data_IF_342909028684
#
_entry.id   IF_342909028684
#
_cell.length_a   1.000
_cell.length_b   1.000
_cell.length_c   1.000
_cell.angle_alpha   90.00
_cell.angle_beta   90.00
_cell.angle_gamma   90.00
#
_symmetry.space_group_name_H-M   'P 1'
#
loop_
_entity.id
_entity.type
_entity.pdbx_description
1 polymer ?
#
# COMPACT_ATOMS: atom_id res chain seq x y z
N UNK A 1 -16.14 -6.76 9.64
CA UNK A 1 -16.63 -6.64 7.92
C UNK A 1 -16.11 -7.08 7.01
N UNK A 2 -16.91 -7.70 6.08
CA UNK A 2 -15.98 -7.89 4.72
C UNK A 2 -15.64 -6.73 4.10
N UNK A 3 -16.48 -5.89 4.18
CA UNK A 3 -16.42 -4.72 3.15
C UNK A 3 -15.39 -3.66 3.90
N UNK A 4 -14.70 -3.01 4.39
CA UNK A 4 -13.53 -2.03 4.67
C UNK A 4 -14.40 -0.80 4.76
N UNK A 5 -14.59 -0.47 3.10
CA UNK A 5 -14.78 1.14 2.80
C UNK A 5 -16.49 1.36 3.17
N UNK A 6 -16.61 2.24 3.96
CA UNK A 6 -18.05 3.07 3.70
C UNK A 6 -18.75 3.24 2.02
N UNK A 7 -19.90 2.80 1.90
CA UNK A 7 -20.67 2.57 0.94
C UNK A 7 -21.95 3.17 1.07
N UNK A 8 -23.02 3.41 0.36
CA UNK A 8 -24.31 3.36 0.78
C UNK A 8 -25.08 3.69 -0.92
N UNK A 9 -25.99 2.98 -1.60
CA UNK A 9 -26.51 3.21 -2.41
C UNK A 9 -28.65 3.54 -2.11
N UNK A 10 -28.42 4.54 -1.00
CA UNK A 10 -29.32 4.89 -0.47
C UNK A 10 -30.39 3.96 0.26
N UNK A 11 -30.54 3.09 0.04
CA UNK A 11 -31.35 1.88 1.19
C UNK A 11 -30.70 1.21 1.75
N UNK A 12 -29.34 0.76 1.03
CA UNK A 12 -27.89 -0.21 1.55
C UNK A 12 -27.22 0.98 2.52
N UNK A 13 -26.51 0.36 3.83
CA UNK A 13 -25.36 1.08 3.94
C UNK A 13 -24.42 0.49 4.57
N UNK A 14 -23.59 0.12 4.09
CA UNK A 14 -22.02 -0.46 4.80
C UNK A 14 -21.29 0.79 5.12
N UNK A 15 -21.35 0.13 6.43
CA UNK A 15 -20.35 1.83 7.23
C UNK A 15 -19.26 1.46 7.50
N UNK A 16 -17.95 0.13 7.01
CA UNK A 16 -17.04 0.15 6.74
C UNK A 16 -16.89 -0.09 8.12
N UNK A 17 -15.25 -0.09 8.22
CA UNK A 17 -14.36 -0.38 9.52
C UNK A 17 -13.88 0.75 10.50
N UNK A 18 -14.26 0.58 11.72
CA UNK A 18 -14.11 1.86 12.20
C UNK A 18 -12.20 2.33 12.46
N UNK A 19 -11.44 1.44 12.38
CA UNK A 19 -10.05 1.90 11.86
C UNK A 19 -9.81 1.21 10.70
N UNK A 20 -8.32 1.32 10.18
CA UNK A 20 -7.59 0.74 9.76
C UNK A 20 -7.70 -1.07 10.01
N UNK A 21 -7.30 -2.31 9.45
CA UNK A 21 -7.34 -3.52 9.87
C UNK A 21 -6.26 -3.89 8.69
N UNK A 22 -5.52 -3.61 7.51
CA UNK A 22 -4.73 -3.86 6.64
C UNK A 22 -4.59 -2.81 5.49
N UNK A 23 -3.29 -3.13 5.07
CA UNK A 23 -2.69 -1.80 4.20
C UNK A 23 -3.77 -1.73 2.63
N UNK A 24 -4.49 -1.97 2.55
CA UNK A 24 -5.78 -2.00 1.52
C UNK A 24 -6.40 -0.18 2.54
N UNK A 25 -6.51 -0.76 3.24
CA UNK A 25 -7.23 0.59 4.84
C UNK A 25 -6.67 2.08 4.11
N UNK A 26 -4.85 1.62 3.86
CA UNK A 26 -4.40 2.74 3.96
C UNK A 26 -5.10 4.03 2.76
N UNK A 27 -4.47 5.21 3.92
CA UNK A 27 -5.55 6.45 3.31
C UNK A 27 -6.79 6.36 2.78
N UNK A 28 -7.51 5.83 3.54
CA UNK A 28 -9.12 5.23 3.72
C UNK A 28 -9.73 6.13 5.14
N UNK A 29 -10.56 7.12 5.10
CA UNK A 29 -10.91 7.75 6.41
C UNK A 29 -12.08 6.89 6.59
N UNK A 30 -11.43 6.39 7.43
CA UNK A 30 -12.12 5.46 8.67
C UNK A 30 -13.09 6.15 10.17
N UNK A 31 -14.35 5.56 10.84
CA UNK A 31 -14.69 5.54 11.22
C UNK A 31 -16.46 4.89 11.84
N UNK A 32 -16.80 5.17 12.57
CA UNK A 32 -18.25 4.82 13.32
C UNK A 32 -19.27 5.65 13.31
N UNK A 33 -20.21 5.14 12.95
CA UNK A 33 -21.47 5.68 13.36
C UNK A 33 -22.74 5.68 14.63
N UNK A 34 -23.67 6.58 14.94
CA UNK A 34 -23.99 6.95 15.87
C UNK A 34 -26.06 6.89 15.06
N UNK A 35 -26.31 5.47 15.10
CA UNK A 35 -28.08 5.56 14.85
C UNK A 35 -28.87 6.06 15.70
N UNK A 36 -29.43 7.26 15.59
CA UNK A 36 -30.60 7.41 16.65
C UNK A 36 -32.20 6.66 16.01
N UNK A 37 -32.58 6.17 16.97
CA UNK A 37 -33.80 5.60 16.82
C UNK A 37 -34.92 6.39 16.78
N UNK A 38 -35.17 7.33 17.53
CA UNK A 38 -36.45 7.90 17.40
C UNK A 38 -36.55 9.23 15.87
N UNK A 39 -35.12 10.09 15.71
CA UNK A 39 -35.42 10.67 14.53
C UNK A 39 -34.96 9.69 13.03
N UNK A 40 -34.36 8.50 13.42
CA UNK A 40 -33.59 8.02 12.21
C UNK A 40 -32.50 8.02 11.37
N UNK A 41 -31.96 9.14 12.29
CA UNK A 41 -30.68 9.74 11.64
C UNK A 41 -29.41 8.82 11.74
N UNK A 42 -28.71 8.61 11.42
CA UNK A 42 -27.50 7.96 10.70
C UNK A 42 -26.22 9.04 11.05
N UNK A 43 -25.62 9.05 11.64
CA UNK A 43 -23.94 10.34 12.26
C UNK A 43 -23.50 9.33 11.88
N UNK A 44 -22.12 9.92 11.11
CA UNK A 44 -20.55 9.34 10.76
C UNK A 44 -19.98 9.73 12.07
N UNK A 45 -19.33 9.54 12.54
CA UNK A 45 -18.05 10.34 13.27
C UNK A 45 -16.69 9.36 13.50
N UNK A 46 -15.81 10.15 12.49
CA UNK A 46 -14.43 10.18 11.83
C UNK A 46 -13.91 9.64 12.55
N UNK A 47 -12.74 8.58 12.90
CA UNK A 47 -11.80 8.31 13.50
C UNK A 47 -10.61 9.22 12.73
N UNK A 48 -9.72 9.79 13.47
CA UNK A 48 -8.71 10.48 12.77
C UNK A 48 -7.19 10.02 13.10
N UNK A 49 -7.15 8.58 13.99
CA UNK A 49 -6.16 8.15 14.32
C UNK A 49 -5.86 7.01 12.90
N UNK A 50 -4.61 7.10 12.68
CA UNK A 50 -4.14 5.53 11.22
C UNK A 50 -3.00 4.72 11.77
N UNK A 51 -2.75 3.69 11.49
CA UNK A 51 -1.96 2.65 11.79
C UNK A 51 -1.44 2.51 10.82
N UNK A 52 -1.34 2.33 9.63
CA UNK A 52 -0.47 2.03 8.54
C UNK A 52 0.23 3.77 7.74
N UNK A 53 1.72 3.72 7.59
CA UNK A 53 2.00 4.81 7.13
C UNK A 53 3.11 4.56 5.42
N UNK A 54 3.11 4.87 4.67
CA UNK A 54 3.73 5.07 3.54
C UNK A 54 4.70 6.33 3.44
N UNK A 55 6.19 6.13 3.41
CA UNK A 55 7.38 7.25 3.69
C UNK A 55 7.69 7.07 1.95
N UNK A 56 7.50 7.78 0.72
CA UNK A 56 8.13 7.82 0.03
C UNK A 56 9.44 8.44 -0.26
N UNK A 57 10.27 7.36 0.24
CA UNK A 57 12.00 8.35 -0.03
C UNK A 57 12.31 8.92 -1.30
N UNK A 58 12.59 10.21 -1.52
CA UNK A 58 13.36 10.53 -2.77
C UNK A 58 14.67 11.67 -1.85
N UNK A 59 15.56 11.11 -1.81
CA UNK A 59 16.37 12.37 -1.36
C UNK A 59 17.18 13.52 -2.48
N UNK A 60 16.52 13.58 -3.53
CA UNK A 60 16.35 14.86 -4.43
C UNK A 60 15.69 15.73 -4.10
N UNK A 61 14.34 15.33 -3.32
CA UNK A 61 13.39 16.37 -3.23
C UNK A 61 12.95 16.78 -1.82
N UNK A 62 13.77 15.85 -0.39
CA UNK A 62 13.22 16.09 0.59
C UNK A 62 14.48 15.82 1.34
N UNK A 63 14.90 17.06 2.36
CA UNK A 63 15.83 16.68 3.44
C UNK A 63 15.08 15.39 4.37
N UNK A 64 15.52 14.37 4.68
CA UNK A 64 14.82 13.70 5.87
C UNK A 64 15.83 13.93 7.26
N UNK A 65 16.94 14.62 7.37
CA UNK A 65 17.60 14.94 8.52
C UNK A 65 16.28 15.70 9.46
N UNK A 66 15.27 16.40 8.57
CA UNK A 66 14.33 17.06 9.30
C UNK A 66 13.34 16.29 9.36
N UNK A 67 12.93 15.35 8.54
CA UNK A 67 11.76 14.68 8.77
C UNK A 67 11.59 14.19 10.27
N UNK A 68 10.05 14.21 11.23
CA UNK A 68 9.97 13.73 12.10
C UNK A 68 9.73 12.27 12.28
N UNK A 69 10.12 11.62 12.60
CA UNK A 69 9.57 9.88 12.56
C UNK A 69 8.98 9.97 13.78
N UNK A 70 9.21 10.70 15.05
CA UNK A 70 8.44 10.76 16.54
C UNK A 70 6.64 10.16 15.73
N UNK A 71 6.03 10.64 15.06
CA UNK A 71 4.62 9.91 14.75
C UNK A 71 4.72 8.62 13.95
N UNK A 72 5.53 7.91 13.92
CA UNK A 72 5.72 6.84 13.27
C UNK A 72 4.93 5.59 14.34
N UNK A 73 4.95 6.00 15.51
CA UNK A 73 5.54 5.13 16.94
C UNK A 73 4.64 4.75 16.42
N UNK A 74 4.18 3.29 17.42
CA UNK A 74 3.57 2.20 17.08
C UNK A 74 2.71 2.04 16.00
N UNK A 75 2.74 2.72 14.80
CA UNK A 75 2.32 2.53 13.47
C UNK A 75 3.45 1.34 12.81
N UNK A 76 2.80 0.80 11.39
CA UNK A 76 3.18 -0.08 10.24
C UNK A 76 3.70 0.65 9.54
N UNK A 77 4.83 0.82 9.15
CA UNK A 77 5.47 1.98 8.12
C UNK A 77 6.16 0.29 7.22
N UNK A 78 5.67 1.59 5.82
CA UNK A 78 6.41 1.25 4.18
C UNK A 78 7.10 2.04 3.90
N UNK A 79 8.43 2.25 3.95
CA UNK A 79 9.76 3.06 2.96
C UNK A 79 9.56 2.80 2.10
N UNK A 80 8.70 3.00 0.67
CA UNK A 80 9.35 2.74 -0.60
C UNK A 80 9.97 3.90 -0.96
N UNK A 81 11.17 2.84 -1.44
CA UNK A 81 12.42 3.79 -1.57
C UNK A 81 12.56 4.59 -3.50
N UNK A 82 12.54 5.34 -3.73
CA UNK A 82 12.00 6.23 -5.35
C UNK A 82 13.48 6.71 -5.65
N UNK A 83 14.33 7.67 -4.67
CA UNK A 83 15.57 7.81 -5.30
C UNK A 83 16.35 7.78 -3.97
N UNK A 84 17.89 7.14 -4.10
CA UNK A 84 18.11 6.73 -2.76
C UNK A 84 20.03 7.01 -3.11
N UNK A 85 19.99 8.94 -3.68
CA UNK A 85 21.68 8.44 -3.98
C UNK A 85 22.68 8.88 -3.08
N UNK A 86 22.40 9.04 -1.88
CA UNK A 86 23.47 9.35 -0.82
C UNK A 86 22.77 7.99 0.34
N UNK A 87 23.80 7.11 0.23
CA UNK A 87 23.28 5.73 1.25
C UNK A 87 23.97 5.95 2.29
N UNK A 88 24.47 7.19 2.88
CA UNK A 88 24.92 7.35 4.70
C UNK A 88 23.74 8.02 5.05
N UNK A 89 22.77 9.14 4.18
CA UNK A 89 21.38 10.00 4.08
C UNK A 89 20.95 8.75 4.66
N UNK A 90 20.37 7.67 3.68
CA UNK A 90 19.33 6.89 3.66
C UNK A 90 19.24 6.01 5.03
N UNK A 91 20.47 5.07 5.44
CA UNK A 91 21.07 4.64 6.65
C UNK A 91 20.68 5.37 7.81
N UNK A 92 21.14 6.74 7.95
CA UNK A 92 20.81 7.30 8.80
C UNK A 92 19.52 8.03 9.29
N UNK A 93 18.35 7.87 8.14
CA UNK A 93 16.99 8.08 8.09
C UNK A 93 16.55 6.80 8.29
N UNK A 94 16.86 5.90 8.10
CA UNK A 94 16.13 3.94 8.70
C UNK A 94 16.47 4.01 9.71
N UNK A 95 17.55 4.26 10.41
CA UNK A 95 18.41 4.43 11.98
C UNK A 95 17.41 5.12 12.85
N UNK A 96 16.89 6.12 12.18
CA UNK A 96 16.05 6.78 13.15
C UNK A 96 15.04 6.17 13.03
N UNK A 97 14.46 5.58 11.99
CA UNK A 97 12.62 4.83 12.02
C UNK A 97 12.67 4.31 12.98
N UNK A 98 14.01 2.47 13.04
CA UNK A 98 13.71 1.96 13.59
C UNK A 98 13.93 2.60 15.33
N UNK A 99 14.75 3.68 15.38
CA UNK A 99 14.42 3.60 16.94
C UNK A 99 12.94 4.41 17.32
N UNK A 100 12.30 4.70 16.27
CA UNK A 100 11.04 5.65 16.65
C UNK A 100 10.02 4.38 17.04
N UNK A 101 10.40 3.24 17.36
CA UNK A 101 9.82 2.28 18.55
C UNK A 101 8.48 2.43 17.27
N UNK A 102 8.51 1.84 15.49
CA UNK A 102 7.35 1.68 15.13
C UNK A 102 7.47 0.13 15.20
N UNK A 103 5.92 -0.10 15.15
CA UNK A 103 5.33 -1.95 15.26
C UNK A 103 6.19 -2.59 13.97
N UNK A 104 6.12 -2.42 13.02
CA UNK A 104 7.23 -2.77 12.21
C UNK A 104 7.35 -1.59 10.84
N UNK A 105 8.52 -1.98 10.16
CA UNK A 105 9.19 -1.43 8.91
C UNK A 105 9.65 -2.56 8.12
N UNK A 106 8.63 -1.97 6.59
CA UNK A 106 9.20 -2.73 5.44
C UNK A 106 9.66 -1.92 4.82
N UNK A 107 11.07 -2.17 4.49
CA UNK A 107 11.37 -1.57 3.19
C UNK A 107 11.52 -2.20 1.64
N UNK A 108 11.08 -0.84 0.77
CA UNK A 108 10.85 -1.02 -0.61
C UNK A 108 11.57 -0.94 -1.34
N UNK A 109 12.62 -1.67 -2.17
CA UNK A 109 13.54 -1.14 -3.16
C UNK A 109 12.99 -1.48 -4.27
N UNK A 110 12.31 -0.49 -4.90
CA UNK A 110 12.10 -1.14 -6.52
C UNK A 110 13.05 -0.94 -7.48
N UNK A 111 13.75 -2.03 -7.37
CA UNK A 111 14.82 -2.00 -8.88
C UNK A 111 14.16 -2.16 -10.00
N UNK A 112 13.47 -1.94 -10.89
CA UNK A 112 12.93 -2.10 -12.19
C UNK A 112 13.25 -1.19 -12.77
N UNK A 113 13.44 0.23 -12.08
CA UNK A 113 13.27 1.56 -12.94
C UNK A 113 15.28 2.27 -12.68
N UNK A 114 15.94 1.02 -13.62
CA UNK A 114 17.33 2.13 -13.62
C UNK A 114 17.11 2.55 -15.20
N UNK A 115 16.40 3.01 -15.80
CA UNK A 115 15.88 3.52 -16.91
C UNK A 115 14.56 4.15 -17.18
N UNK A 116 13.64 4.71 -16.51
CA UNK A 116 12.61 4.96 -16.52
C UNK A 116 12.45 6.16 -15.22
N UNK A 117 12.60 7.39 -15.90
CA UNK A 117 12.42 8.75 -16.36
C UNK A 117 10.65 9.12 -15.93
N UNK A 118 10.18 9.45 -14.73
CA UNK A 118 8.83 9.64 -14.51
C UNK A 118 8.38 8.45 -13.68
N UNK A 119 8.58 8.87 -11.36
CA UNK A 119 7.51 8.36 -11.32
C UNK A 119 7.07 8.84 -10.90
N UNK A 120 5.39 9.02 -11.50
CA UNK A 120 4.36 9.60 -11.55
C UNK A 120 3.09 8.62 -10.44
N UNK A 121 2.37 9.46 -9.62
CA UNK A 121 1.64 8.49 -8.51
C UNK A 121 0.94 7.27 -9.15
N UNK A 122 1.00 7.00 -9.91
CA UNK A 122 0.59 6.05 -10.75
C UNK A 122 1.42 4.91 -10.46
N UNK A 123 2.49 4.71 -10.16
CA UNK A 123 2.84 3.36 -9.95
C UNK A 123 2.21 3.28 -8.24
N UNK A 124 2.23 3.96 -7.86
CA UNK A 124 1.54 3.31 -6.42
C UNK A 124 0.12 2.81 -6.52
N UNK A 125 -0.94 3.43 -7.63
CA UNK A 125 -2.48 3.15 -8.18
C UNK A 125 -2.41 1.60 -9.17
N UNK A 126 -1.14 1.85 -9.70
CA UNK A 126 -0.71 0.28 -10.47
C UNK A 126 0.42 -0.72 -9.12
N UNK A 127 -0.49 -1.02 -8.21
CA UNK A 127 -0.18 -2.88 -8.65
C UNK A 127 -0.07 -2.70 -9.76
N UNK A 128 1.04 -2.46 -10.98
CA UNK A 128 0.60 -3.34 -12.48
C UNK A 128 0.11 -4.39 -11.81
N UNK A 129 -0.83 -5.09 -13.20
CA UNK A 129 -1.59 -5.97 -12.83
C UNK A 129 -0.93 -7.31 -12.12
N UNK A 130 -0.40 -7.50 -11.71
CA UNK A 130 0.45 -9.21 -11.00
C UNK A 130 1.14 -10.16 -12.36
N UNK A 131 -0.53 -9.75 -13.21
CA UNK A 131 0.16 -10.22 -14.44
C UNK A 131 1.06 -9.97 -15.76
N UNK A 132 1.14 -8.54 -15.66
CA UNK A 132 2.00 -7.23 -16.33
C UNK A 132 3.32 -8.01 -15.39
N UNK A 133 3.49 -8.03 -14.32
CA UNK A 133 5.02 -8.88 -13.70
C UNK A 133 5.35 -10.06 -14.05
N UNK A 134 4.63 -10.80 -13.85
CA UNK A 134 4.40 -12.31 -14.25
C UNK A 134 5.11 -12.56 -15.88
N UNK A 135 4.33 -11.67 -16.49
CA UNK A 135 4.43 -11.92 -17.73
C UNK A 135 6.42 -11.48 -18.32
N UNK A 136 6.43 -10.18 -17.46
CA UNK A 136 7.82 -9.52 -17.62
C UNK A 136 8.95 -10.35 -16.90
N UNK A 137 8.81 -11.31 -15.95
CA UNK A 137 9.40 -12.11 -15.54
C UNK A 137 9.70 -13.44 -16.15
N UNK A 138 8.55 -13.73 -16.86
CA UNK A 138 8.33 -14.75 -18.08
C UNK A 138 9.35 -14.38 -19.28
N UNK A 139 9.39 -13.29 -19.70
CA UNK A 139 9.97 -13.02 -20.59
C UNK A 139 11.89 -12.55 -20.24
N UNK A 140 12.42 -12.61 -19.70
CA UNK A 140 13.56 -11.90 -18.99
C UNK A 140 14.11 -13.86 -18.24
N UNK A 141 12.88 -14.50 -17.96
CA UNK A 141 13.66 -15.77 -17.57
C UNK A 141 14.47 -16.87 -18.82
N UNK A 142 15.38 -17.19 -18.52
CA UNK A 142 16.03 -18.19 -19.38
C UNK A 142 15.51 -19.41 -18.99
N UNK A 143 14.77 -19.75 -19.62
CA UNK A 143 13.79 -21.32 -19.66
C UNK A 143 13.85 -22.00 -20.86
N UNK A 144 14.29 -23.16 -21.20
CA UNK A 144 14.00 -24.11 -22.05
C UNK A 144 12.31 -24.26 -22.61
N UNK A 145 11.67 -23.86 -21.70
CA UNK A 145 9.71 -23.74 -22.21
C UNK A 145 9.78 -22.65 -22.93
N UNK A 146 8.23 -22.77 -23.62
CA UNK A 146 7.61 -22.08 -24.54
C UNK A 146 6.98 -20.94 -23.62
N UNK A 147 7.66 -19.59 -23.43
CA UNK A 147 7.60 -18.74 -22.79
C UNK A 147 5.57 -18.18 -23.08
N UNK A 148 5.13 -17.88 -24.38
CA UNK A 148 3.70 -17.86 -24.43
C UNK A 148 2.73 -19.00 -22.99
N UNK A 149 2.94 -20.46 -23.40
CA UNK A 149 2.55 -21.31 -22.83
C UNK A 149 3.00 -20.97 -21.07
N UNK A 150 3.75 -20.79 -20.73
CA UNK A 150 4.22 -20.61 -19.45
C UNK A 150 3.18 -19.09 -19.09
N UNK A 151 2.85 -18.04 -20.16
CA UNK A 151 2.32 -16.86 -19.70
C UNK A 151 0.71 -17.53 -19.24
N UNK A 152 -0.04 -17.78 -20.35
CA UNK A 152 -1.11 -18.94 -20.33
C UNK A 152 -1.71 -19.35 -19.28
N UNK A 153 -0.44 -20.36 -19.00
CA UNK A 153 -0.14 -21.39 -17.67
C UNK A 153 -0.57 -19.82 -16.20
N UNK A 154 0.40 -19.31 -16.42
CA UNK A 154 0.14 -18.43 -14.69
C UNK A 154 -0.70 -17.44 -14.92
N UNK A 155 -1.57 -16.90 -16.23
CA UNK A 155 -2.78 -16.06 -16.26
C UNK A 155 -3.71 -17.06 -15.66
N UNK A 156 -4.16 -18.12 -16.21
CA UNK A 156 -5.18 -19.64 -15.30
C UNK A 156 -4.65 -19.74 -14.34
N UNK A 157 -3.71 -20.06 -13.57
CA UNK A 157 -3.60 -19.87 -11.90
C UNK A 157 -3.79 -18.75 -11.33
N UNK A 158 -3.72 -17.88 -11.86
CA UNK A 158 -3.79 -16.43 -11.00
C UNK A 158 -5.38 -16.15 -10.79
N UNK A 159 -6.09 -16.35 -12.27
CA UNK A 159 -7.77 -16.20 -12.39
C UNK A 159 -8.12 -17.11 -11.28
N UNK A 160 -7.75 -18.36 -11.33
CA UNK A 160 -8.22 -19.69 -10.38
C UNK A 160 -7.65 -19.21 -8.82
N UNK A 161 -6.96 -18.13 -8.76
CA UNK A 161 -6.62 -18.25 -6.92
C UNK A 161 -7.53 -16.95 -6.42
N UNK A 162 -7.59 -16.31 -7.71
CA UNK A 162 -8.35 -14.81 -7.73
C UNK A 162 -9.75 -15.68 -7.18
N UNK A 163 -10.49 -16.88 -7.84
CA UNK A 163 -11.71 -17.50 -7.28
C UNK A 163 -11.88 -17.77 -6.20
N UNK A 164 -10.64 -18.39 -5.33
CA UNK A 164 -10.62 -18.67 -3.98
C UNK A 164 -10.42 -17.61 -3.07
N UNK A 165 -10.41 -16.90 -3.15
CA UNK A 165 -10.14 -16.05 -2.14
C UNK A 165 -11.77 -15.19 -1.95
N UNK A 166 -12.71 -15.49 -2.44
CA UNK A 166 -14.22 -15.02 -2.27
C UNK A 166 -14.73 -15.94 -0.88
#
# INVERSE_FOLDING_TARGET
GHYHKKSDDGQIYYLGTPYEMMWSDYNEQKGFHIYDTETKQLTRIINPYTIFNKIFYDDTKEDYDKHDVSKYKNHYVKLIVVNKNDLYKFDKFTDRLYKADCHEIKIIEDFTDLNATTVSDDIVKNTEDTMTLLGRYVDESDTPLKKDRLKENLAKLYHEAQDLEL
#
